data_IF_541245729431
#
_entry.id   IF_541245729431
#
_cell.length_a   1.000
_cell.length_b   1.000
_cell.length_c   1.000
_cell.angle_alpha   90.00
_cell.angle_beta   90.00
_cell.angle_gamma   90.00
#
_symmetry.space_group_name_H-M   'P 1'
#
loop_
_entity.id
_entity.type
_entity.pdbx_description
1 polymer ?
#
# COMPACT_ATOMS: atom_id res chain seq x y z
N UNK A 1 20.90 -3.86 -28.31
CA UNK A 1 20.47 -4.64 -27.30
C UNK A 1 19.84 -4.31 -26.26
N UNK A 2 18.89 -5.51 -25.96
CA UNK A 2 17.61 -5.11 -25.31
C UNK A 2 17.60 -6.12 -23.50
N UNK A 3 18.42 -5.60 -23.01
CA UNK A 3 18.76 -6.59 -21.78
C UNK A 3 18.20 -5.74 -20.33
N UNK A 4 17.71 -4.71 -20.60
CA UNK A 4 17.63 -3.52 -18.89
C UNK A 4 16.33 -3.85 -18.63
N UNK A 5 15.36 -3.80 -19.56
CA UNK A 5 14.04 -4.18 -18.65
C UNK A 5 13.48 -5.14 -18.37
N UNK A 6 14.00 -6.49 -18.56
CA UNK A 6 13.63 -8.16 -18.20
C UNK A 6 14.30 -7.98 -16.71
N UNK A 7 15.58 -7.52 -16.56
CA UNK A 7 16.23 -7.63 -14.70
C UNK A 7 14.79 -6.51 -14.05
N UNK A 8 14.44 -5.71 -14.71
CA UNK A 8 13.71 -5.06 -12.72
C UNK A 8 12.25 -5.90 -13.26
N UNK A 9 11.80 -6.39 -13.92
CA UNK A 9 10.72 -7.32 -14.25
C UNK A 9 10.98 -8.18 -13.25
N UNK A 10 12.10 -9.12 -13.38
CA UNK A 10 12.37 -10.15 -12.84
C UNK A 10 12.64 -10.02 -10.94
N UNK A 11 13.23 -8.66 -11.20
CA UNK A 11 13.48 -8.11 -9.49
C UNK A 11 12.29 -7.80 -8.91
N UNK A 12 11.36 -7.59 -9.39
CA UNK A 12 10.08 -7.08 -9.01
C UNK A 12 9.47 -8.65 -8.68
N UNK A 13 9.60 -9.60 -9.57
CA UNK A 13 8.86 -11.12 -9.67
C UNK A 13 9.80 -11.79 -8.59
N UNK A 14 11.00 -11.31 -8.60
CA UNK A 14 11.46 -12.28 -7.37
C UNK A 14 11.35 -11.21 -6.14
N UNK A 15 10.76 -10.19 -5.87
CA UNK A 15 10.52 -9.68 -4.51
C UNK A 15 9.07 -10.06 -4.35
N UNK A 16 8.41 -10.49 -5.36
CA UNK A 16 7.16 -11.34 -4.80
C UNK A 16 7.35 -12.79 -4.49
N UNK A 17 7.91 -13.70 -5.02
CA UNK A 17 8.52 -14.87 -5.00
C UNK A 17 9.02 -15.07 -3.87
N UNK A 18 9.86 -14.47 -3.28
CA UNK A 18 10.82 -14.40 -1.99
C UNK A 18 10.10 -14.25 -0.69
N UNK A 19 9.60 -15.68 -0.04
CA UNK A 19 9.44 -15.31 1.67
C UNK A 19 10.86 -16.00 2.18
N UNK A 20 11.94 -15.24 1.55
CA UNK A 20 13.28 -15.85 1.64
C UNK A 20 14.13 -14.47 2.28
N UNK A 21 14.60 -14.94 3.31
CA UNK A 21 15.06 -13.74 4.75
C UNK A 21 14.20 -12.75 5.43
N UNK A 22 13.02 -13.71 6.14
CA UNK A 22 13.12 -13.06 7.35
C UNK A 22 13.14 -14.28 8.19
N UNK A 23 14.05 -14.55 8.33
CA UNK A 23 14.36 -15.52 9.57
C UNK A 23 15.08 -13.94 10.65
N UNK A 24 14.17 -13.58 10.96
CA UNK A 24 14.17 -12.89 12.55
C UNK A 24 13.53 -14.26 13.72
N UNK A 25 14.51 -13.80 14.64
CA UNK A 25 13.65 -14.52 15.89
C UNK A 25 12.29 -13.77 15.77
N UNK A 26 11.60 -14.76 16.40
CA UNK A 26 10.04 -14.42 16.85
C UNK A 26 9.95 -13.61 18.59
N UNK A 27 11.06 -12.31 18.05
CA UNK A 27 10.20 -11.18 19.11
C UNK A 27 9.27 -11.01 18.72
N UNK A 28 8.06 -10.94 19.78
CA UNK A 28 7.03 -10.51 19.69
C UNK A 28 7.02 -8.74 19.50
N UNK A 29 5.59 -8.31 18.93
CA UNK A 29 5.48 -7.13 18.42
C UNK A 29 6.59 -5.96 18.92
N UNK A 30 7.14 -4.92 18.79
CA UNK A 30 7.92 -4.22 18.85
C UNK A 30 7.09 -3.22 19.88
N UNK A 31 7.25 -3.43 21.02
CA UNK A 31 6.31 -2.73 22.06
C UNK A 31 7.49 -1.35 22.16
N UNK A 32 6.24 -0.08 22.04
CA UNK A 32 7.32 1.39 22.36
C UNK A 32 7.03 1.42 24.47
N UNK A 33 7.69 1.58 24.60
CA UNK A 33 7.45 2.21 26.00
C UNK A 33 6.01 3.33 26.37
N UNK A 34 5.60 2.49 26.95
CA UNK A 34 4.37 3.48 27.57
C UNK A 34 3.08 3.16 26.21
N UNK A 35 3.39 2.51 25.84
CA UNK A 35 2.02 1.22 25.21
C UNK A 35 1.85 0.55 25.89
N UNK A 36 0.30 0.36 26.25
CA UNK A 36 0.14 -0.11 27.67
C UNK A 36 -0.76 -1.06 26.88
N UNK A 37 0.18 -1.97 26.95
CA UNK A 37 0.49 -3.42 25.88
C UNK A 37 -0.04 -4.80 26.85
N UNK A 38 -0.45 -5.09 28.43
CA UNK A 38 -1.09 -5.86 28.53
C UNK A 38 -1.90 -7.02 27.58
N UNK A 39 -1.55 -7.14 26.19
CA UNK A 39 -2.86 -7.86 24.98
C UNK A 39 -2.68 -9.70 25.89
N UNK A 40 -3.82 -9.62 25.96
CA UNK A 40 -4.72 -10.95 26.12
C UNK A 40 -4.05 -11.65 25.08
N UNK A 41 -3.91 -12.85 25.05
CA UNK A 41 -3.13 -13.85 24.30
C UNK A 41 -4.48 -14.10 23.02
N UNK A 42 -5.71 -13.59 23.12
CA UNK A 42 -6.93 -13.81 22.63
C UNK A 42 -6.69 -12.01 21.36
N UNK A 43 -6.08 -10.92 21.96
CA UNK A 43 -6.28 -9.73 21.40
C UNK A 43 -5.05 -9.84 20.37
N UNK A 44 -4.01 -10.74 20.47
CA UNK A 44 -2.58 -11.18 19.38
C UNK A 44 -3.06 -11.82 18.31
N UNK A 45 -3.63 -12.98 18.84
CA UNK A 45 -4.87 -14.21 18.06
C UNK A 45 -5.51 -13.05 16.97
N UNK A 46 -6.52 -12.29 17.63
CA UNK A 46 -7.41 -11.52 16.56
C UNK A 46 -6.46 -10.23 15.36
N UNK A 47 -5.32 -9.96 16.22
CA UNK A 47 -5.01 -9.18 15.16
C UNK A 47 -4.10 -9.65 14.28
N UNK A 48 -3.57 -11.32 14.87
CA UNK A 48 -2.84 -11.61 13.43
C UNK A 48 -3.90 -12.14 12.09
N UNK A 49 -4.98 -12.20 12.69
CA UNK A 49 -5.72 -12.74 11.88
C UNK A 49 -6.39 -11.74 11.06
N UNK A 50 -6.06 -10.52 11.50
CA UNK A 50 -6.60 -9.23 10.49
C UNK A 50 -5.35 -8.69 9.80
N UNK A 51 -4.22 -8.51 10.38
CA UNK A 51 -3.20 -8.26 9.48
C UNK A 51 -3.07 -9.84 8.19
N UNK A 52 -3.57 -11.09 8.43
CA UNK A 52 -4.04 -11.65 7.22
C UNK A 52 -4.73 -11.22 6.59
N UNK A 53 -5.78 -10.52 7.16
CA UNK A 53 -6.92 -10.17 5.87
C UNK A 53 -6.51 -8.81 5.28
N UNK A 54 -5.11 -7.98 5.87
CA UNK A 54 -4.89 -6.57 4.98
C UNK A 54 -4.02 -7.32 3.97
N UNK A 55 -2.94 -8.16 4.42
CA UNK A 55 -2.41 -9.25 3.66
C UNK A 55 -2.88 -9.47 1.91
N UNK A 56 -4.16 -10.02 2.47
CA UNK A 56 -4.98 -10.75 1.09
C UNK A 56 -5.41 -9.28 0.14
N UNK A 57 -6.42 -8.41 1.13
CA UNK A 57 -6.50 -6.84 0.45
C UNK A 57 -5.55 -6.31 -0.34
N UNK A 58 -4.63 -6.04 0.60
CA UNK A 58 -3.45 -5.55 -0.20
C UNK A 58 -3.12 -6.04 -1.58
N UNK A 59 -2.65 -7.44 -1.47
CA UNK A 59 -2.58 -8.01 -3.04
C UNK A 59 -2.99 -8.11 -3.66
N UNK A 60 -4.71 -8.07 -3.09
CA UNK A 60 -5.48 -7.92 -4.00
C UNK A 60 -5.56 -6.61 -5.12
N UNK A 61 -5.44 -5.53 -4.16
CA UNK A 61 -5.80 -4.01 -4.54
C UNK A 61 -4.14 -4.25 -5.72
N UNK A 62 -2.71 -4.28 -4.98
CA UNK A 62 -1.58 -4.44 -5.88
C UNK A 62 -2.25 -4.46 -7.24
N UNK A 63 -2.53 -5.83 -7.34
CA UNK A 63 -3.02 -6.92 -8.74
C UNK A 63 -3.82 -5.78 -9.24
N UNK A 64 -4.85 -5.22 -9.26
CA UNK A 64 -5.69 -4.27 -9.85
C UNK A 64 -5.22 -2.73 -10.20
N UNK A 65 -4.77 -2.74 -9.49
CA UNK A 65 -3.48 -1.70 -9.55
C UNK A 65 -2.66 -1.28 -10.69
N UNK A 66 -1.76 -2.62 -10.76
CA UNK A 66 -0.77 -3.10 -11.71
C UNK A 66 -1.47 -2.92 -13.18
N UNK A 67 -2.96 -3.99 -13.24
CA UNK A 67 -3.48 -3.79 -14.15
C UNK A 67 -3.96 -2.94 -15.04
N UNK A 68 -4.74 -2.57 -13.82
CA UNK A 68 -5.02 -0.81 -14.56
C UNK A 68 -3.36 0.51 -15.05
N UNK A 69 -2.82 0.38 -14.06
CA UNK A 69 -1.81 1.17 -14.98
C UNK A 69 -1.28 0.30 -16.18
N UNK A 70 -1.00 -0.91 -16.40
CA UNK A 70 -0.46 -1.05 -17.98
C UNK A 70 -1.50 -0.73 -18.98
N UNK A 71 -3.07 -0.76 -18.25
CA UNK A 71 -4.12 -0.76 -19.42
C UNK A 71 -4.21 0.81 -19.70
N UNK A 72 -3.94 2.01 -19.05
CA UNK A 72 -3.99 2.95 -18.90
C UNK A 72 -2.72 3.25 -19.92
N UNK A 73 -1.40 3.08 -19.14
CA UNK A 73 -0.37 3.54 -20.23
C UNK A 73 -0.20 2.84 -21.98
N UNK A 74 -0.99 1.57 -22.22
CA UNK A 74 -1.41 1.27 -23.45
C UNK A 74 -2.55 1.95 -24.33
N UNK A 75 -3.22 2.28 -23.23
CA UNK A 75 -4.65 3.18 -24.21
C UNK A 75 -4.34 4.94 -24.22
N UNK A 76 -3.85 5.57 -23.50
CA UNK A 76 -4.32 6.84 -22.72
C UNK A 76 -2.68 7.30 -22.89
N UNK A 77 -1.29 6.92 -23.15
CA UNK A 77 0.21 7.12 -23.34
C UNK A 77 0.67 6.23 -24.18
N UNK A 78 -0.05 6.12 -25.36
CA UNK A 78 0.72 5.20 -26.37
C UNK A 78 2.35 5.45 -27.35
N UNK A 79 2.91 5.21 -27.10
CA UNK A 79 4.18 5.50 -27.47
C UNK A 79 5.30 6.23 -26.63
N UNK A 80 5.07 6.46 -25.15
CA UNK A 80 5.52 7.39 -24.13
C UNK A 80 6.60 6.22 -23.33
N UNK A 81 7.85 6.77 -23.62
CA UNK A 81 8.79 6.39 -23.08
C UNK A 81 8.91 6.87 -21.68
N UNK A 82 8.66 5.87 -20.75
CA UNK A 82 8.46 5.96 -19.01
C UNK A 82 9.11 7.19 -18.57
N UNK A 83 10.74 7.07 -18.77
CA UNK A 83 11.96 7.95 -17.91
C UNK A 83 11.62 9.63 -18.40
N UNK A 84 10.23 9.91 -18.94
CA UNK A 84 10.49 11.24 -19.16
C UNK A 84 9.22 11.93 -18.60
N UNK A 85 8.65 11.31 -17.37
CA UNK A 85 7.68 12.00 -16.19
C UNK A 85 8.27 12.50 -15.27
N UNK A 86 8.02 14.00 -15.67
CA UNK A 86 8.85 14.30 -14.15
C UNK A 86 6.98 13.77 -12.83
N UNK A 87 8.51 13.22 -11.72
CA UNK A 87 7.33 13.31 -10.79
C UNK A 87 6.98 14.73 -9.91
N UNK A 88 5.97 13.94 -9.55
CA UNK A 88 4.84 15.10 -9.27
C UNK A 88 5.57 15.02 -7.56
N UNK A 89 6.26 15.98 -6.95
CA UNK A 89 7.47 15.95 -5.76
C UNK A 89 6.02 16.26 -4.38
N UNK A 90 4.98 15.79 -4.30
CA UNK A 90 4.11 16.04 -3.61
C UNK A 90 3.64 14.91 -3.06
N UNK A 91 4.11 13.32 -4.06
CA UNK A 91 3.24 12.37 -3.36
C UNK A 91 4.20 11.71 -2.76
N UNK A 92 3.98 11.01 -1.84
CA UNK A 92 4.87 10.17 -0.73
C UNK A 92 5.71 9.36 -1.14
N UNK A 93 6.52 9.46 -0.45
CA UNK A 93 7.91 8.77 -1.14
C UNK A 93 7.95 7.35 -1.27
N UNK A 94 7.51 6.79 -2.54
CA UNK A 94 7.44 4.98 -2.61
C UNK A 94 8.70 4.14 -2.32
N UNK A 95 10.08 4.99 -2.15
CA UNK A 95 11.11 4.53 -1.74
C UNK A 95 11.66 4.53 -0.44
N UNK A 96 10.96 4.31 0.40
CA UNK A 96 12.31 4.21 1.88
C UNK A 96 12.96 3.43 1.11
N UNK A 97 14.44 3.76 1.60
CA UNK A 97 15.92 2.97 1.47
C UNK A 97 15.15 1.96 2.97
N UNK A 98 15.94 0.61 2.15
CA UNK A 98 16.23 -0.71 3.02
C UNK A 98 15.96 -0.75 4.42
N UNK A 99 16.66 -0.01 5.09
CA UNK A 99 17.76 0.16 6.21
C UNK A 99 16.37 1.09 7.02
N UNK A 100 16.43 2.45 6.52
CA UNK A 100 15.11 3.05 6.89
C UNK A 100 14.07 2.21 7.32
N UNK A 101 13.70 1.38 6.57
CA UNK A 101 12.46 0.46 6.08
C UNK A 101 12.37 -0.52 7.15
N UNK A 102 13.01 -1.29 7.78
CA UNK A 102 13.70 -2.48 8.40
C UNK A 102 13.64 -1.62 9.71
N UNK A 103 14.21 -0.40 10.08
CA UNK A 103 14.13 -0.04 11.29
C UNK A 103 12.93 0.65 12.40
N UNK A 104 11.80 0.45 10.94
CA UNK A 104 10.57 0.95 11.28
C UNK A 104 9.79 -0.27 12.89
N UNK A 105 9.37 1.11 13.98
CA UNK A 105 8.81 0.10 15.09
C UNK A 105 7.29 -0.46 13.83
N UNK A 106 6.65 -1.43 14.46
CA UNK A 106 5.60 -2.66 13.99
C UNK A 106 4.20 -1.24 14.37
N UNK A 107 4.30 -0.15 15.43
CA UNK A 107 3.26 0.28 15.55
C UNK A 107 3.22 1.99 14.50
N UNK A 108 4.65 2.33 14.30
CA UNK A 108 5.39 3.18 13.35
C UNK A 108 4.88 2.61 11.94
N UNK A 109 4.68 2.09 11.41
CA UNK A 109 4.57 1.30 10.24
C UNK A 109 3.09 1.06 9.92
N UNK A 110 2.38 0.57 11.04
CA UNK A 110 0.81 0.53 10.90
C UNK A 110 0.20 1.90 10.66
N UNK A 111 0.66 3.09 11.84
CA UNK A 111 -0.08 4.51 11.67
C UNK A 111 0.12 5.32 10.15
N UNK A 112 1.97 4.88 9.25
CA UNK A 112 2.57 5.15 8.28
C UNK A 112 1.25 4.71 7.23
N UNK A 113 1.22 3.40 7.13
CA UNK A 113 0.43 2.96 6.50
C UNK A 113 -0.91 3.40 6.11
N UNK A 114 -1.80 3.40 7.33
CA UNK A 114 -3.07 4.08 7.52
C UNK A 114 -3.01 5.82 7.01
N UNK A 115 -2.13 6.05 7.02
CA UNK A 115 -1.77 7.71 6.69
C UNK A 115 -1.93 7.88 5.21
N UNK A 116 -1.16 6.80 4.34
CA UNK A 116 -0.67 6.77 3.19
C UNK A 116 -2.16 6.34 2.34
N UNK A 117 -2.64 5.30 2.99
CA UNK A 117 -4.30 4.98 2.05
C UNK A 117 -4.74 6.21 2.22
N UNK A 118 -5.01 6.82 3.68
CA UNK A 118 -5.95 7.86 3.46
C UNK A 118 -5.43 9.01 2.32
N UNK A 119 -4.41 9.29 2.22
CA UNK A 119 -3.91 9.82 1.20
C UNK A 119 -3.79 9.59 -0.70
N UNK A 120 -3.59 8.43 -1.12
CA UNK A 120 -4.08 8.08 -1.82
C UNK A 120 -5.65 7.62 -2.25
N UNK A 121 -6.15 7.20 -1.19
CA UNK A 121 -7.59 7.52 -1.63
C UNK A 121 -8.55 9.06 -2.20
N UNK A 122 -7.69 9.96 -1.36
CA UNK A 122 -8.24 11.14 -2.13
C UNK A 122 -7.54 11.35 -3.19
N UNK A 123 -6.67 10.50 -4.09
CA UNK A 123 -5.62 10.33 -5.63
C UNK A 123 -6.56 10.14 -6.02
N UNK A 124 -6.98 8.88 -5.36
CA UNK A 124 -7.94 8.09 -6.36
C UNK A 124 -9.40 8.59 -6.52
N UNK A 125 -9.79 9.22 -5.47
CA UNK A 125 -10.85 10.04 -6.06
C UNK A 125 -10.46 11.63 -6.80
N UNK A 126 -10.05 11.79 -7.33
CA UNK A 126 -9.59 12.68 -7.94
C UNK A 126 -9.57 12.30 -9.85
N UNK A 127 -8.62 11.20 -9.39
CA UNK A 127 -8.62 10.36 -10.87
C UNK A 127 -10.03 9.92 -11.12
N UNK A 128 -10.91 9.20 -10.51
CA UNK A 128 -12.02 8.78 -11.12
C UNK A 128 -13.05 9.95 -11.57
N UNK A 129 -12.79 11.25 -10.47
CA UNK A 129 -13.95 12.33 -11.18
C UNK A 129 -13.35 12.75 -12.52
N UNK A 130 -11.90 12.88 -12.30
CA UNK A 130 -11.57 13.02 -14.27
C UNK A 130 -11.98 12.36 -14.93
N UNK A 131 -11.58 10.90 -14.62
CA UNK A 131 -12.03 10.30 -16.05
C UNK A 131 -13.37 9.85 -16.14
N UNK A 132 -14.21 10.14 -14.75
CA UNK A 132 -16.03 10.42 -15.50
C UNK A 132 -16.15 11.70 -16.00
N UNK A 133 -15.74 12.93 -15.79
CA UNK A 133 -16.52 14.36 -15.83
C UNK A 133 -15.69 14.75 -17.16
N UNK A 134 -13.98 14.31 -17.65
CA UNK A 134 -13.39 14.92 -18.34
C UNK A 134 -12.88 14.02 -19.73
N UNK A 135 -12.95 12.95 -19.13
CA UNK A 135 -12.08 12.08 -20.16
C UNK A 135 -13.49 11.14 -21.13
N UNK A 136 -14.72 10.86 -19.65
CA UNK A 136 -16.00 10.09 -20.19
C UNK A 136 -15.83 8.80 -20.07
N UNK A 137 -14.50 7.85 -19.44
CA UNK A 137 -14.22 7.08 -19.78
C UNK A 137 -14.82 5.74 -19.47
N UNK A 138 -14.24 4.56 -20.05
CA UNK A 138 -14.44 3.24 -19.40
C UNK A 138 -13.09 3.08 -18.22
N UNK A 139 -12.51 4.10 -18.40
CA UNK A 139 -11.74 3.75 -17.13
C UNK A 139 -11.98 4.11 -15.60
N UNK A 140 -13.28 5.00 -15.37
CA UNK A 140 -14.47 5.44 -14.58
C UNK A 140 -14.54 4.00 -13.56
N UNK A 141 -14.71 3.02 -13.67
CA UNK A 141 -14.96 1.96 -13.12
C UNK A 141 -14.19 1.31 -12.92
N UNK A 142 -12.87 1.18 -13.61
CA UNK A 142 -11.68 0.69 -12.90
C UNK A 142 -11.05 1.38 -11.56
N UNK A 143 -11.10 2.62 -11.78
CA UNK A 143 -11.06 3.80 -10.14
C UNK A 143 -11.74 3.06 -9.69
N UNK A 144 -13.10 3.28 -9.74
CA UNK A 144 -14.20 3.22 -8.51
C UNK A 144 -13.98 1.82 -8.08
N UNK A 145 -13.59 0.62 -8.91
CA UNK A 145 -12.92 -0.41 -7.76
C UNK A 145 -11.69 -0.32 -6.81
N UNK A 146 -10.84 0.25 -7.34
CA UNK A 146 -9.68 0.77 -6.84
C UNK A 146 -9.84 1.43 -5.68
N UNK A 147 -10.88 2.85 -5.89
CA UNK A 147 -11.52 3.60 -4.74
C UNK A 147 -11.99 2.85 -3.67
N UNK A 148 -12.65 1.86 -3.93
CA UNK A 148 -13.82 1.01 -2.72
C UNK A 148 -12.49 0.15 -2.35
N UNK A 149 -11.59 -0.46 -2.68
CA UNK A 149 -10.84 -1.31 -2.22
C UNK A 149 -9.82 -0.41 -1.33
N UNK A 150 -9.50 0.56 -1.77
CA UNK A 150 -8.67 1.11 -0.92
C UNK A 150 -9.06 1.80 0.25
N UNK A 151 -10.53 2.54 0.27
CA UNK A 151 -11.18 2.59 1.61
C UNK A 151 -11.19 1.70 2.21
N UNK A 152 -11.88 0.38 1.90
CA UNK A 152 -11.70 -1.09 2.52
C UNK A 152 -10.64 -1.60 3.79
N UNK A 153 -9.52 -1.67 2.51
CA UNK A 153 -8.39 -1.38 3.64
C UNK A 153 -7.88 -0.11 4.28
N UNK A 154 -8.31 1.12 4.26
CA UNK A 154 -8.37 1.89 5.38
C UNK A 154 -9.20 1.55 6.59
N UNK A 155 -10.45 1.06 5.98
CA UNK A 155 -10.97 0.59 7.51
C UNK A 155 -10.79 -0.43 8.45
N UNK A 156 -9.86 -1.23 7.65
CA UNK A 156 -9.41 -3.05 8.12
C UNK A 156 -7.77 -2.25 8.59
N UNK A 157 -6.82 -1.36 8.44
CA UNK A 157 -5.89 -0.55 9.12
C UNK A 157 -6.56 -0.02 10.64
N UNK A 158 -7.37 1.14 10.71
CA UNK A 158 -7.90 1.78 11.66
C UNK A 158 -8.31 0.83 12.30
N UNK A 159 -9.25 -0.01 11.84
CA UNK A 159 -9.48 -1.26 13.06
C UNK A 159 -8.31 -2.01 13.88
N UNK A 160 -7.26 -2.14 13.41
CA UNK A 160 -5.92 -3.01 13.89
C UNK A 160 -5.49 -1.66 14.47
N UNK A 161 -5.67 -0.67 14.09
CA UNK A 161 -4.68 0.60 15.02
C UNK A 161 -5.61 0.83 16.35
N UNK A 162 -6.97 0.46 16.20
CA UNK A 162 -7.96 0.47 17.73
C UNK A 162 -7.44 -0.59 18.31
N UNK A 163 -7.92 -2.18 17.87
CA UNK A 163 -7.35 -3.15 18.25
C UNK A 163 -6.01 -3.06 19.28
N UNK A 164 -4.93 -2.45 18.74
CA UNK A 164 -4.19 -2.40 19.50
C UNK A 164 -3.47 -1.14 20.43
N UNK A 165 -4.83 -0.64 20.42
CA UNK A 165 -4.69 0.33 20.99
C UNK A 165 -3.95 1.63 21.00
N UNK A 166 -3.36 1.85 19.97
CA UNK A 166 -2.67 2.87 19.54
C UNK A 166 -3.67 4.32 18.87
N UNK A 167 -2.74 5.50 19.43
CA UNK A 167 -3.45 6.57 19.30
C UNK A 167 -3.69 7.38 17.69
N UNK A 168 -4.66 6.83 17.28
CA UNK A 168 -4.95 7.42 15.76
C UNK A 168 -4.60 8.91 15.53
N UNK A 169 -3.61 9.80 15.97
CA UNK A 169 -3.06 11.14 15.62
C UNK A 169 -2.82 11.42 14.24
N UNK A 170 -4.23 11.69 13.52
CA UNK A 170 -4.28 11.90 12.22
C UNK A 170 -4.02 13.32 12.18
N UNK A 171 -3.30 13.74 11.99
CA UNK A 171 -3.00 15.39 11.50
C UNK A 171 -3.64 15.36 10.07
N UNK A 172 -4.31 16.20 9.85
CA UNK A 172 -4.71 16.42 8.12
C UNK A 172 -3.69 16.74 7.08
N UNK A 173 -3.88 15.76 6.46
CA UNK A 173 -2.86 15.23 5.41
C UNK A 173 -3.09 16.32 4.35
N UNK A 174 -2.06 17.28 4.22
CA UNK A 174 -1.96 18.29 2.72
C UNK A 174 -2.21 17.29 1.56
N UNK A 175 -3.46 17.20 0.35
CA UNK A 175 -3.20 16.43 -0.63
C UNK A 175 -3.22 17.25 -1.65
N UNK A 176 -2.31 16.78 -2.78
CA UNK A 176 -1.80 17.94 -3.76
C UNK A 176 -3.25 17.73 -4.59
N UNK A 177 -3.79 19.44 -4.90
CA UNK A 177 -4.70 18.92 -6.30
C UNK A 177 -4.13 18.87 -7.72
N UNK A 178 -4.51 18.06 -8.25
CA UNK A 178 -3.73 17.02 -9.38
C UNK A 178 -4.46 17.52 -10.49
N UNK A 179 -4.65 17.19 -11.70
CA UNK A 179 -5.06 17.03 -12.90
C UNK A 179 -5.87 18.66 -13.02
N UNK A 180 -5.21 19.61 -12.96
CA UNK A 180 -5.05 21.25 -13.04
C UNK A 180 -4.43 21.59 -14.26
N UNK A 181 -3.93 20.79 -15.49
CA UNK A 181 -3.22 21.45 -16.38
C UNK A 181 -4.01 21.63 -17.90
N UNK A 182 -4.23 22.37 -18.16
CA UNK A 182 -4.98 22.76 -19.68
C UNK A 182 -5.04 21.96 -20.54
N UNK A 183 -3.44 21.34 -20.59
CA UNK A 183 -3.60 20.30 -21.86
C UNK A 183 -3.77 18.88 -20.75
N UNK A 184 -4.79 18.21 -21.76
CA UNK A 184 -5.41 16.62 -21.80
C UNK A 184 -4.07 15.92 -21.21
N UNK A 185 -3.19 15.66 -22.16
CA UNK A 185 -1.98 14.83 -22.49
C UNK A 185 -0.86 15.04 -21.09
N UNK A 186 -1.00 16.04 -20.51
CA UNK A 186 -0.35 16.43 -19.30
C UNK A 186 -1.01 15.57 -18.02
N UNK A 187 -2.59 15.79 -18.06
CA UNK A 187 -3.14 15.24 -16.82
C UNK A 187 -3.38 13.88 -16.96
N UNK A 188 -3.02 13.18 -18.32
CA UNK A 188 -3.19 11.84 -18.58
C UNK A 188 -1.47 11.03 -17.41
N UNK A 189 -0.56 11.94 -18.07
CA UNK A 189 0.66 11.54 -17.52
C UNK A 189 0.31 11.60 -16.18
N UNK A 190 0.02 12.64 -15.33
CA UNK A 190 -0.65 12.94 -13.77
C UNK A 190 -0.74 11.73 -13.06
N UNK A 191 -2.13 10.95 -14.26
CA UNK A 191 -2.97 10.19 -13.60
C UNK A 191 -1.92 8.79 -13.70
N UNK A 192 -0.91 8.60 -14.73
CA UNK A 192 0.01 7.51 -14.80
C UNK A 192 1.13 7.34 -13.89
N UNK A 193 1.35 8.56 -13.34
CA UNK A 193 2.54 8.64 -11.76
C UNK A 193 1.61 8.50 -10.96
N UNK A 194 0.51 8.95 -10.51
CA UNK A 194 -0.06 8.58 -9.44
C UNK A 194 -0.23 7.04 -9.12
N UNK A 195 -0.97 6.62 -10.38
CA UNK A 195 -0.74 5.05 -10.22
C UNK A 195 0.34 4.04 -10.23
N UNK A 196 1.22 4.30 -10.70
CA UNK A 196 3.06 3.57 -9.88
C UNK A 196 3.05 4.39 -9.24
N UNK A 197 3.05 5.37 -8.39
CA UNK A 197 3.31 5.74 -6.83
C UNK A 197 2.63 4.60 -6.11
N UNK A 198 1.53 4.79 -6.51
CA UNK A 198 0.25 3.67 -5.49
C UNK A 198 0.76 2.26 -5.70
N UNK A 199 1.07 1.69 -6.84
CA UNK A 199 1.85 0.33 -7.10
C UNK A 199 2.79 0.51 -6.03
N UNK A 200 3.63 1.38 -6.10
CA UNK A 200 4.89 1.23 -5.40
C UNK A 200 4.62 1.06 -4.15
N UNK A 201 3.82 1.98 -3.69
CA UNK A 201 3.27 2.00 -2.17
C UNK A 201 2.50 0.13 -1.48
N UNK A 202 1.98 -0.31 -2.73
CA UNK A 202 1.02 -1.67 -2.60
C UNK A 202 1.84 -2.43 -2.03
N UNK A 203 3.29 -2.54 -3.09
CA UNK A 203 4.27 -3.45 -3.24
C UNK A 203 5.02 -3.36 -1.19
N UNK A 204 5.27 -1.96 -0.63
CA UNK A 204 5.52 -1.93 0.50
C UNK A 204 4.47 -2.53 1.45
N UNK A 205 3.26 -2.10 1.50
CA UNK A 205 2.36 -2.29 2.45
C UNK A 205 1.85 -3.92 2.60
N UNK A 206 2.10 -4.79 1.05
CA UNK A 206 2.09 -6.19 1.36
C UNK A 206 2.92 -6.64 1.93
N UNK A 207 4.47 -6.28 1.78
CA UNK A 207 5.64 -6.44 2.77
C UNK A 207 5.50 -6.25 4.27
N UNK A 208 4.93 -5.31 4.52
CA UNK A 208 4.96 -4.39 5.98
C UNK A 208 3.83 -5.55 6.64
N UNK A 209 2.26 -5.89 5.98
CA UNK A 209 1.61 -6.99 6.62
C UNK A 209 1.81 -8.11 6.84
N UNK A 210 2.91 -8.63 5.78
CA UNK A 210 3.55 -10.11 6.33
C UNK A 210 4.81 -9.72 7.30
N UNK A 211 5.73 -8.89 7.43
CA UNK A 211 6.13 -8.58 8.82
C UNK A 211 5.17 -9.04 9.81
N UNK A 212 4.05 -7.67 9.88
CA UNK A 212 3.20 -7.52 10.75
C UNK A 212 2.92 -9.26 11.65
N UNK A 213 2.45 -9.82 10.45
CA UNK A 213 1.60 -11.44 10.51
C UNK A 213 2.69 -12.14 11.04
N UNK A 214 4.07 -12.24 10.56
CA UNK A 214 5.19 -13.35 11.14
C UNK A 214 5.62 -12.58 12.93
N UNK A 215 5.31 -11.49 13.18
CA UNK A 215 5.55 -10.58 14.33
C UNK A 215 4.47 -11.73 15.76
N UNK A 216 3.58 -11.79 15.04
CA UNK A 216 2.77 -11.57 16.03
C UNK A 216 2.80 -13.37 16.54
N UNK A 217 3.23 -13.86 17.70
CA UNK A 217 3.92 -15.36 18.16
C UNK A 217 2.46 -16.59 17.99
N UNK A 218 2.84 -17.36 16.97
CA UNK A 218 1.38 -18.26 17.01
C UNK A 218 1.15 -19.11 18.31
N UNK A 219 0.08 -18.31 18.90
CA UNK A 219 -0.04 -18.76 20.40
C UNK A 219 -0.27 -20.76 20.16
N UNK A 220 0.46 -21.31 20.82
CA UNK A 220 -0.03 -22.67 20.52
C UNK A 220 -0.79 -23.35 21.37
N UNK A 221 -1.89 -23.59 20.90
CA UNK A 221 -3.42 -24.22 21.56
C UNK A 221 -3.15 -25.08 22.65
N UNK A 222 -2.75 -24.83 24.20
CA UNK A 222 -2.40 -25.66 24.77
C UNK A 222 -3.36 -27.58 24.37
N UNK A 223 -2.58 -28.10 24.39
CA UNK A 223 -2.86 -29.68 24.31
C UNK A 223 -4.03 -29.96 25.10
N UNK A 224 -5.26 -30.28 24.06
CA UNK A 224 -6.33 -30.56 25.44
C UNK A 224 -5.77 -31.71 26.09
N UNK A 225 -5.29 -31.68 27.20
CA UNK A 225 -5.23 -33.00 27.94
C UNK A 225 -6.68 -33.69 28.36
N UNK A 226 -6.16 -34.60 27.52
CA UNK A 226 -7.76 -36.07 27.85
C UNK A 226 -7.50 -36.78 29.06
#
# INVERSE_FOLDING_TARGET
MHTSGTVVLLLLQVLLKFDILLAAPSVGLQEEKGSGLETTPEKKLDLQKEFSMSLKLSRQLLRKTKDLTRYYLLDRLPGVEVPHISHLERLPSASLDFHTWLSLSDASRLLQIAKTISFYHKLVQQLRKFEAIKENSNFFSQFEDIDVNLRDLGHQVDYQITLWGLSSDTQPISIPRILQNRNQWANRQEVYIVLRSLESFLVRVARDFLMLRMRVPKVALPSKSF
#
